data_IF_620755390693
#
_entry.id   IF_620755390693
#
_cell.length_a   1.000
_cell.length_b   1.000
_cell.length_c   1.000
_cell.angle_alpha   90.00
_cell.angle_beta   90.00
_cell.angle_gamma   90.00
#
_symmetry.space_group_name_H-M   'P 1'
#
loop_
_entity.id
_entity.type
_entity.pdbx_description
1 polymer ?
#
# COMPACT_ATOMS: atom_id res chain seq x y z
N UNK A 1 20.12 30.27 23.13
CA UNK A 1 20.41 29.01 21.90
C UNK A 1 18.99 28.28 22.37
N UNK A 2 17.87 28.46 21.44
CA UNK A 2 16.67 28.53 21.38
C UNK A 2 16.63 26.77 21.01
N UNK A 3 16.87 25.91 21.63
CA UNK A 3 16.13 24.42 20.63
C UNK A 3 14.98 24.81 20.06
N UNK A 4 14.95 24.82 18.69
CA UNK A 4 14.14 24.40 17.86
C UNK A 4 13.19 22.83 17.93
N UNK A 5 12.21 22.36 18.86
CA UNK A 5 12.11 20.91 18.70
C UNK A 5 11.48 20.55 16.90
N UNK A 6 12.76 20.04 17.02
CA UNK A 6 12.64 19.22 15.45
C UNK A 6 11.07 18.92 15.24
N UNK A 7 10.28 19.20 14.90
CA UNK A 7 8.57 18.80 14.39
C UNK A 7 8.56 17.61 13.50
N UNK A 8 8.77 16.53 13.98
CA UNK A 8 8.32 15.09 13.83
C UNK A 8 8.27 15.76 12.18
N UNK A 9 9.22 14.79 11.38
CA UNK A 9 8.73 14.93 9.81
C UNK A 9 7.76 14.32 9.63
N UNK A 10 6.80 14.67 8.98
CA UNK A 10 5.78 13.91 8.94
C UNK A 10 6.11 12.47 7.87
N UNK A 11 5.40 11.64 8.62
CA UNK A 11 5.57 10.38 7.83
C UNK A 11 5.23 10.16 6.75
N UNK A 12 5.69 10.63 6.03
CA UNK A 12 5.41 10.34 4.38
C UNK A 12 5.64 8.96 3.62
N UNK A 13 5.77 7.89 4.72
CA UNK A 13 5.58 6.33 4.54
C UNK A 13 4.24 5.67 4.06
N UNK A 14 3.54 6.44 4.93
CA UNK A 14 1.96 6.00 4.41
C UNK A 14 1.65 7.05 2.88
N UNK A 15 1.30 8.21 2.77
CA UNK A 15 1.17 8.50 1.67
C UNK A 15 2.05 8.28 0.36
N UNK A 16 2.83 7.77 0.41
CA UNK A 16 3.07 6.89 -0.41
C UNK A 16 3.37 5.72 -0.94
N UNK A 17 3.01 4.95 0.49
CA UNK A 17 2.67 3.57 0.11
C UNK A 17 0.96 3.65 -0.57
N UNK A 18 0.17 4.81 -0.13
CA UNK A 18 -1.05 5.03 -0.68
C UNK A 18 -1.08 5.52 -2.11
N UNK A 19 -0.02 5.85 -2.56
CA UNK A 19 0.10 6.53 -3.78
C UNK A 19 0.53 5.16 -5.26
N UNK A 20 1.10 4.67 -3.86
CA UNK A 20 1.44 3.26 -5.25
C UNK A 20 0.19 2.09 -4.99
N UNK A 21 0.07 2.18 -3.75
CA UNK A 21 -0.69 1.04 -4.04
C UNK A 21 -2.26 1.36 -4.99
N UNK A 22 -2.66 2.81 -5.05
CA UNK A 22 -3.47 3.63 -5.70
C UNK A 22 -3.11 3.06 -7.68
N UNK A 23 -2.01 3.63 -7.40
CA UNK A 23 -1.33 3.06 -8.83
C UNK A 23 -1.13 1.98 -9.35
N UNK A 24 -1.14 0.85 -8.55
CA UNK A 24 -0.70 -0.52 -9.03
C UNK A 24 -1.95 -1.17 -8.88
N UNK A 25 -3.16 -0.52 -7.95
CA UNK A 25 -4.78 -0.66 -8.70
C UNK A 25 -5.40 -0.61 -9.62
N UNK A 26 -5.10 0.34 -10.23
CA UNK A 26 -5.45 1.04 -11.90
C UNK A 26 -5.32 0.51 -12.83
N UNK A 27 -3.77 -0.18 -12.92
CA UNK A 27 -3.04 -0.69 -13.46
C UNK A 27 -3.48 -1.66 -13.73
N UNK A 28 -4.04 -2.65 -12.33
CA UNK A 28 -4.37 -3.91 -12.32
C UNK A 28 -6.12 -4.25 -12.58
N UNK A 29 -6.64 -3.00 -12.59
CA UNK A 29 -8.44 -2.82 -13.02
C UNK A 29 -8.28 -2.42 -14.43
N UNK A 30 -7.58 -2.29 -15.13
CA UNK A 30 -7.21 -1.62 -16.46
C UNK A 30 -6.67 -3.35 -17.05
N UNK A 31 -5.88 -3.98 -16.70
CA UNK A 31 -5.49 -5.16 -17.09
C UNK A 31 -6.72 -6.04 -16.83
N UNK A 32 -7.78 -5.82 -15.86
CA UNK A 32 -8.68 -6.96 -15.65
C UNK A 32 -10.22 -6.37 -16.98
N UNK A 33 -9.85 -5.14 -16.76
CA UNK A 33 -10.61 -5.03 -18.15
C UNK A 33 -10.53 -5.44 -19.22
N UNK A 34 -9.23 -5.73 -19.30
CA UNK A 34 -8.61 -6.67 -20.88
C UNK A 34 -8.67 -7.96 -20.71
N UNK A 35 -8.54 -8.38 -19.86
CA UNK A 35 -8.40 -9.98 -19.68
C UNK A 35 -9.51 -10.47 -18.81
N UNK A 36 -10.03 -10.27 -18.06
CA UNK A 36 -11.50 -10.78 -17.16
C UNK A 36 -11.10 -11.79 -16.33
N UNK A 37 -11.97 -12.67 -15.34
CA UNK A 37 -12.38 -13.13 -14.26
C UNK A 37 -10.88 -13.46 -13.64
N UNK A 38 -10.04 -14.25 -14.52
CA UNK A 38 -8.28 -14.89 -13.69
C UNK A 38 -7.85 -13.39 -12.66
N UNK A 39 -8.08 -12.25 -13.43
CA UNK A 39 -7.35 -10.72 -12.36
C UNK A 39 -8.22 -10.64 -11.23
N UNK A 40 -9.67 -10.98 -10.80
CA UNK A 40 -10.56 -10.60 -9.77
C UNK A 40 -9.69 -11.88 -8.36
N UNK A 41 -9.30 -12.95 -8.91
CA UNK A 41 -8.75 -13.59 -8.38
C UNK A 41 -7.37 -13.43 -7.74
N UNK A 42 -6.62 -12.67 -8.29
CA UNK A 42 -5.00 -12.23 -8.51
C UNK A 42 -4.86 -10.94 -7.78
N UNK A 43 -6.44 -9.74 -7.22
CA UNK A 43 -6.82 -8.92 -6.82
C UNK A 43 -7.15 -9.47 -5.29
N UNK A 44 -8.12 -10.24 -5.01
CA UNK A 44 -8.06 -11.29 -4.06
C UNK A 44 -6.44 -11.32 -3.28
N UNK A 45 -6.24 -12.34 -4.12
CA UNK A 45 -4.95 -12.56 -3.25
C UNK A 45 -4.18 -11.35 -2.85
N UNK A 46 -3.86 -10.57 -3.65
CA UNK A 46 -3.09 -8.81 -3.51
C UNK A 46 -3.48 -8.19 -2.16
N UNK A 47 -4.89 -7.89 -2.32
CA UNK A 47 -5.28 -7.83 -1.04
C UNK A 47 -5.31 -8.28 0.57
N UNK A 48 -4.88 -9.90 0.31
CA UNK A 48 -4.56 -10.90 1.35
C UNK A 48 -3.46 -10.52 1.34
N UNK A 49 -2.31 -10.18 0.92
CA UNK A 49 -1.09 -10.55 1.09
C UNK A 49 -0.51 -8.73 1.26
N UNK A 50 -1.48 -7.65 1.26
CA UNK A 50 -0.93 -6.47 1.84
C UNK A 50 -1.16 -6.72 2.99
N UNK A 51 -2.56 -7.47 3.71
CA UNK A 51 -2.98 -7.34 4.95
C UNK A 51 -2.30 -8.05 6.06
N UNK A 52 -1.11 -8.93 5.20
CA UNK A 52 -0.50 -10.06 5.86
C UNK A 52 0.77 -9.21 6.08
N UNK A 53 1.05 -8.52 4.88
CA UNK A 53 2.60 -7.83 5.36
C UNK A 53 2.20 -6.58 6.06
N UNK A 54 1.32 -5.90 6.42
CA UNK A 54 1.02 -4.79 7.63
C UNK A 54 0.45 -5.45 8.78
N UNK A 55 0.21 -6.48 8.81
CA UNK A 55 0.01 -7.71 9.83
C UNK A 55 1.70 -7.92 10.68
N UNK A 56 2.38 -8.32 9.34
CA UNK A 56 4.01 -8.96 9.83
C UNK A 56 4.63 -7.63 10.11
N UNK A 57 4.67 -6.54 9.64
CA UNK A 57 5.05 -5.60 9.99
C UNK A 57 4.86 -4.73 11.25
N UNK A 58 3.36 -5.05 12.15
CA UNK A 58 3.18 -4.69 13.22
C UNK A 58 3.06 -5.74 14.63
N UNK A 59 3.93 -6.98 13.85
CA UNK A 59 4.41 -8.37 15.00
C UNK A 59 5.42 -8.62 15.22
N UNK A 60 6.59 -7.90 14.94
CA UNK A 60 7.97 -7.60 15.24
C UNK A 60 7.72 -6.96 16.80
N UNK A 61 7.70 -8.01 17.65
CA UNK A 61 8.03 -8.14 19.17
C UNK A 61 8.71 -9.27 19.61
#
# INVERSE_FOLDING_TARGET
MHEHPQGRAPDYTMPALVMAAINLFWMLGVIWAVFGLPVVLALAWALKTLIDAIGARRGGS
#
